data_IF_568851891090
#
_entry.id   IF_568851891090
#
_cell.length_a   1.000
_cell.length_b   1.000
_cell.length_c   1.000
_cell.angle_alpha   90.00
_cell.angle_beta   90.00
_cell.angle_gamma   90.00
#
_symmetry.space_group_name_H-M   'P 1'
#
loop_
_entity.id
_entity.type
_entity.pdbx_description
1 polymer ?
#
# COMPACT_ATOMS: atom_id res chain seq x y z
N UNK A 1 -7.86 -5.14 -1.75
CA UNK A 1 -8.00 -4.25 -0.43
C UNK A 1 -6.29 -3.66 -0.52
N UNK A 2 -5.77 -2.47 -0.30
CA UNK A 2 -4.26 -2.17 -0.08
C UNK A 2 -4.31 -2.31 1.60
N UNK A 3 -2.95 -2.54 1.60
CA UNK A 3 -2.77 -2.64 2.98
C UNK A 3 -2.44 -1.59 4.10
N UNK A 4 -2.35 -1.47 5.32
CA UNK A 4 -1.97 -0.85 5.96
C UNK A 4 -0.49 -0.88 6.36
N UNK A 5 0.42 0.02 6.10
CA UNK A 5 2.00 -0.46 6.05
C UNK A 5 2.48 -0.36 7.71
N UNK A 6 1.24 -0.81 8.65
CA UNK A 6 1.37 -0.46 10.22
C UNK A 6 2.58 -2.06 10.66
N UNK A 7 2.31 -3.23 10.27
CA UNK A 7 3.00 -3.80 10.69
C UNK A 7 4.28 -4.32 10.76
N UNK A 8 5.56 -5.28 10.91
CA UNK A 8 6.37 -5.40 10.39
C UNK A 8 6.66 -6.55 8.86
N UNK A 9 5.46 -6.46 8.34
CA UNK A 9 6.03 -7.20 6.90
C UNK A 9 4.78 -7.96 6.58
N UNK A 10 4.22 -8.75 5.55
CA UNK A 10 2.48 -9.43 5.47
C UNK A 10 2.95 -10.63 6.06
N UNK A 11 1.82 -10.54 6.63
CA UNK A 11 1.21 -12.14 7.32
C UNK A 11 0.45 -12.78 6.23
N UNK A 12 -0.03 -14.05 6.14
CA UNK A 12 -0.36 -15.39 5.93
C UNK A 12 -1.83 -14.66 4.91
N UNK A 13 -2.52 -14.02 5.74
CA UNK A 13 -3.91 -13.44 5.08
C UNK A 13 -3.85 -12.37 4.27
N UNK A 14 -3.10 -11.68 3.94
CA UNK A 14 -2.65 -10.65 2.49
C UNK A 14 -2.20 -11.29 1.37
N UNK A 15 -1.21 -12.64 1.54
CA UNK A 15 -1.28 -13.31 0.00
C UNK A 15 -2.91 -14.01 -0.34
N UNK A 16 -3.40 -14.39 0.37
CA UNK A 16 -4.61 -15.45 0.47
C UNK A 16 -5.40 -14.39 -0.30
N UNK A 17 -5.61 -12.91 0.40
CA UNK A 17 -6.92 -11.72 0.14
C UNK A 17 -5.99 -11.87 -1.63
N UNK A 18 -4.76 -11.59 -2.01
CA UNK A 18 -4.10 -11.09 -3.35
C UNK A 18 -3.96 -11.84 -4.30
N UNK A 19 -3.95 -13.19 -4.04
CA UNK A 19 -4.52 -14.62 -4.60
C UNK A 19 -5.68 -14.31 -5.69
N UNK A 20 -6.90 -14.50 -5.26
CA UNK A 20 -8.14 -14.41 -6.01
C UNK A 20 -7.93 -12.90 -7.25
N UNK A 21 -7.51 -12.09 -7.08
CA UNK A 21 -6.89 -10.92 -7.64
C UNK A 21 -6.17 -11.29 -8.84
N UNK A 22 -4.78 -11.77 -8.29
CA UNK A 22 -3.89 -12.13 -9.31
C UNK A 22 -4.40 -13.14 -10.18
N UNK A 23 -4.89 -14.26 -9.73
CA UNK A 23 -5.78 -15.22 -10.56
C UNK A 23 -6.39 -14.64 -12.00
N UNK A 24 -7.57 -13.61 -11.40
CA UNK A 24 -8.23 -13.37 -12.06
C UNK A 24 -7.51 -11.65 -13.27
N UNK A 25 -6.89 -11.23 -12.92
CA UNK A 25 -5.78 -10.28 -13.63
C UNK A 25 -5.13 -11.24 -14.80
N UNK A 26 -4.65 -12.23 -14.14
CA UNK A 26 -3.65 -13.25 -15.52
C UNK A 26 -5.12 -13.60 -16.18
N UNK A 27 -5.75 -14.38 -15.85
CA UNK A 27 -6.94 -15.09 -16.46
C UNK A 27 -7.64 -13.84 -17.73
N UNK A 28 -7.83 -12.73 -17.59
CA UNK A 28 -8.20 -11.96 -18.25
C UNK A 28 -7.10 -11.05 -18.87
N UNK A 29 -6.23 -11.35 -18.72
CA UNK A 29 -4.65 -10.69 -19.69
C UNK A 29 -4.68 -11.74 -20.54
N UNK A 30 -4.71 -13.10 -20.48
CA UNK A 30 -4.61 -14.43 -21.31
C UNK A 30 -5.92 -14.42 -22.22
N UNK A 31 -7.17 -13.87 -21.68
CA UNK A 31 -8.00 -13.36 -22.51
C UNK A 31 -8.07 -12.51 -23.60
N UNK A 32 -7.10 -11.42 -23.97
CA UNK A 32 -6.46 -10.08 -24.57
C UNK A 32 -7.77 -9.01 -23.69
N UNK A 33 -7.93 -9.11 -22.54
CA UNK A 33 -8.36 -7.69 -21.85
C UNK A 33 -7.01 -7.06 -21.79
N UNK A 34 -7.34 -5.64 -21.63
CA UNK A 34 -6.16 -4.87 -21.31
C UNK A 34 -6.90 -4.51 -19.61
N UNK A 35 -6.02 -5.17 -18.88
CA UNK A 35 -6.26 -5.15 -17.28
C UNK A 35 -5.36 -4.11 -16.50
N UNK A 36 -6.18 -3.32 -15.63
CA UNK A 36 -5.50 -2.69 -14.36
C UNK A 36 -5.24 -3.43 -13.42
N UNK A 37 -4.37 -3.76 -12.56
CA UNK A 37 -4.18 -4.51 -11.52
C UNK A 37 -2.98 -3.33 -10.52
N UNK A 38 -3.81 -2.35 -10.07
CA UNK A 38 -2.59 -1.41 -9.13
C UNK A 38 -2.57 -2.26 -7.44
N UNK A 39 -1.31 -1.81 -7.16
CA UNK A 39 -0.80 -1.61 -5.70
C UNK A 39 -1.45 -0.55 -5.12
N UNK A 40 -1.13 -0.26 -3.76
CA UNK A 40 -1.04 0.62 -3.16
C UNK A 40 -0.80 0.53 -1.71
N UNK A 41 -1.31 1.76 -0.56
CA UNK A 41 -0.68 1.87 0.64
C UNK A 41 -1.40 2.77 1.12
N UNK A 42 -2.63 1.99 2.43
CA UNK A 42 -3.57 2.73 3.61
C UNK A 42 -2.48 3.48 4.25
N UNK A 43 -1.50 4.48 4.08
CA UNK A 43 -0.19 4.82 4.80
C UNK A 43 -0.80 5.80 5.99
N UNK A 44 -2.03 6.06 6.04
CA UNK A 44 -2.97 6.84 6.86
C UNK A 44 -3.62 6.49 8.04
N UNK A 45 -4.03 7.56 9.31
CA UNK A 45 -4.89 7.00 10.10
C UNK A 45 -4.41 6.22 11.27
N UNK A 46 -5.42 5.77 12.07
CA UNK A 46 -4.94 5.34 13.71
C UNK A 46 -3.78 4.69 13.67
N UNK A 47 -3.66 3.64 12.81
CA UNK A 47 -2.28 2.51 12.82
C UNK A 47 -1.10 3.23 13.35
N UNK A 48 -1.04 4.49 11.78
CA UNK A 48 0.30 4.87 11.72
C UNK A 48 0.52 6.18 12.73
N UNK A 49 -0.71 6.90 13.67
CA UNK A 49 -0.90 7.79 14.77
C UNK A 49 -0.80 7.08 15.82
N UNK A 50 -0.56 5.50 16.78
CA UNK A 50 -0.56 5.35 17.44
C UNK A 50 0.94 4.41 17.43
N UNK A 51 1.45 4.42 16.16
CA UNK A 51 2.71 3.66 16.11
C UNK A 51 4.09 5.33 16.68
N UNK A 52 2.88 5.99 16.19
CA UNK A 52 3.55 7.42 16.57
C UNK A 52 3.78 7.75 18.03
N UNK A 53 2.80 7.47 18.80
CA UNK A 53 2.64 7.79 20.23
C UNK A 53 3.19 6.43 21.15
N UNK A 54 2.87 5.55 20.57
CA UNK A 54 4.08 4.06 21.53
C UNK A 54 5.53 4.02 21.43
N UNK A 55 6.26 4.91 20.19
CA UNK A 55 7.25 5.08 20.16
C UNK A 55 7.99 6.36 20.39
N UNK A 56 6.81 7.60 19.80
CA UNK A 56 7.78 8.58 20.35
C UNK A 56 8.73 9.13 18.76
N UNK A 57 8.37 8.05 17.33
CA UNK A 57 8.89 8.44 16.34
C UNK A 57 7.94 9.55 15.43
N UNK A 58 8.43 9.73 14.49
CA UNK A 58 7.82 10.22 12.94
C UNK A 58 7.04 8.63 12.60
N UNK A 59 6.10 8.97 12.28
CA UNK A 59 5.61 7.79 11.49
C UNK A 59 5.54 7.77 10.28
N UNK A 60 6.26 8.93 9.10
CA UNK A 60 6.63 8.82 7.96
C UNK A 60 7.58 7.75 7.68
N UNK A 61 8.88 8.08 8.00
CA UNK A 61 10.36 7.23 8.40
C UNK A 61 9.66 5.47 8.72
N UNK A 62 8.71 5.33 9.43
CA UNK A 62 8.56 3.65 9.29
C UNK A 62 7.42 3.29 8.65
N UNK A 63 6.04 4.30 8.26
CA UNK A 63 5.39 3.53 6.89
C UNK A 63 6.34 3.71 5.97
N UNK A 64 7.14 4.38 5.42
CA UNK A 64 8.29 3.98 4.24
C UNK A 64 8.94 2.98 4.33
N UNK A 65 9.53 2.53 5.59
CA UNK A 65 10.43 1.58 5.80
C UNK A 65 9.26 -0.22 5.25
N UNK A 66 7.66 0.17 5.73
CA UNK A 66 7.50 -1.08 6.26
C UNK A 66 6.96 -1.03 4.56
N UNK A 67 6.52 0.00 3.87
CA UNK A 67 5.83 -0.25 2.45
C UNK A 67 7.35 -0.72 1.64
N UNK A 68 8.52 -0.19 1.76
CA UNK A 68 9.26 -1.35 0.66
C UNK A 68 9.58 -2.83 1.41
N UNK A 69 9.46 -2.57 2.46
CA UNK A 69 9.26 -4.06 2.81
C UNK A 69 8.47 -5.17 2.35
N UNK A 70 6.98 -4.48 2.73
CA UNK A 70 6.04 -5.30 2.07
C UNK A 70 6.15 -5.46 0.46
N UNK A 71 6.03 -4.25 -0.48
CA UNK A 71 6.78 -4.27 -2.02
C UNK A 71 7.96 -5.72 -1.99
N UNK A 72 8.73 -5.42 -1.03
CA UNK A 72 9.29 -6.68 -1.47
C UNK A 72 8.82 -8.07 -1.42
N UNK A 73 8.24 -7.95 -0.15
CA UNK A 73 7.75 -9.18 -0.53
C UNK A 73 6.69 -9.61 -1.09
N UNK A 74 6.11 -8.95 -1.57
CA UNK A 74 4.45 -8.60 -2.74
C UNK A 74 5.65 -9.53 -3.95
N UNK A 75 6.54 -9.22 -4.55
CA UNK A 75 7.07 -9.18 -5.66
C UNK A 75 7.86 -10.68 -5.31
N UNK A 76 8.29 -11.15 -4.32
CA UNK A 76 9.43 -12.26 -4.01
C UNK A 76 7.93 -13.51 -4.53
N UNK A 77 6.67 -12.76 -3.57
CA UNK A 77 5.38 -13.96 -3.95
C UNK A 77 5.12 -13.90 -5.60
N UNK A 78 5.36 -13.11 -6.47
CA UNK A 78 5.88 -12.95 -7.59
C UNK A 78 3.73 -12.62 -8.16
N UNK A 79 3.18 -11.45 -7.62
CA UNK A 79 2.29 -11.23 -7.88
C UNK A 79 2.15 -10.09 -9.04
N UNK A 80 0.85 -10.06 -10.42
CA UNK A 80 1.59 -9.09 -11.20
C UNK A 80 0.21 -8.13 -10.83
N UNK A 81 1.24 -6.93 -10.09
CA UNK A 81 0.94 -6.03 -10.32
C UNK A 81 1.56 -4.71 -10.91
N UNK A 82 0.37 -3.68 -11.41
CA UNK A 82 1.18 -2.80 -12.35
C UNK A 82 1.65 -1.74 -11.05
N UNK A 83 3.17 -2.10 -11.11
CA UNK A 83 3.85 -1.22 -9.95
C UNK A 83 4.28 -0.08 -10.58
N UNK A 84 4.48 0.35 -11.13
CA UNK A 84 4.52 2.12 -12.56
C UNK A 84 3.10 3.09 -12.01
N UNK A 85 1.52 2.12 -11.03
CA UNK A 85 1.03 2.45 -11.02
C UNK A 85 0.12 2.70 -9.67
N UNK A 86 1.38 2.53 -8.69
CA UNK A 86 1.27 2.52 -7.55
C UNK A 86 1.11 3.88 -6.47
N UNK A 87 0.37 3.59 -5.93
CA UNK A 87 -0.73 4.57 -5.18
C UNK A 87 -0.11 5.07 -3.19
N UNK A 88 0.16 5.89 -3.10
CA UNK A 88 0.38 6.37 -1.64
C UNK A 88 -0.55 6.87 -0.95
N UNK A 89 -1.19 6.52 0.13
CA UNK A 89 -2.14 7.73 0.74
C UNK A 89 -1.05 8.01 1.90
N UNK A 90 -0.51 9.27 1.76
CA UNK A 90 -0.03 10.19 2.70
C UNK A 90 -0.24 10.40 3.90
N UNK A 91 0.37 10.54 5.00
CA UNK A 91 -0.24 11.25 6.15
C UNK A 91 0.14 12.83 6.02
N UNK A 92 -0.80 13.87 6.13
CA UNK A 92 -1.21 15.13 6.58
C UNK A 92 -0.22 15.48 7.83
N UNK A 93 0.31 16.83 7.47
CA UNK A 93 0.46 17.01 8.71
C UNK A 93 -0.46 17.56 9.58
N UNK A 94 -0.45 16.85 10.71
CA UNK A 94 -1.46 16.94 12.26
C UNK A 94 -1.13 18.39 12.21
N UNK A 95 -1.49 19.93 11.65
CA UNK A 95 -0.98 21.05 12.33
C UNK A 95 -2.55 21.70 12.02
N UNK A 96 -3.22 21.43 13.61
CA UNK A 96 -4.30 22.31 13.79
C UNK A 96 -6.01 21.34 13.77
N UNK A 97 -5.73 20.41 13.95
CA UNK A 97 -6.92 19.61 13.98
C UNK A 97 -8.12 19.62 12.88
N UNK A 98 -7.37 19.60 11.75
CA UNK A 98 -8.61 19.54 10.46
C UNK A 98 -8.28 18.86 9.61
N UNK A 99 -8.92 17.41 9.73
CA UNK A 99 -8.36 16.45 8.74
C UNK A 99 -8.69 16.63 7.30
N UNK A 100 -8.09 17.52 6.63
CA UNK A 100 -8.29 17.43 5.00
C UNK A 100 -7.73 16.22 4.18
N UNK A 101 -8.83 16.02 3.03
CA UNK A 101 -8.29 14.65 2.15
C UNK A 101 -7.53 15.40 1.68
N UNK A 102 -5.96 14.85 1.32
CA UNK A 102 -5.47 15.42 -0.26
C UNK A 102 -4.76 14.29 -0.57
N UNK A 103 -5.35 13.91 -2.08
CA UNK A 103 -4.82 13.14 -3.18
C UNK A 103 -3.62 13.77 -3.63
N UNK A 104 -2.39 13.59 -3.03
CA UNK A 104 -1.10 12.88 -3.63
C UNK A 104 -0.99 12.35 -4.62
N UNK A 105 -1.68 12.56 -6.49
CA UNK A 105 -0.71 12.03 -7.47
C UNK A 105 0.36 12.34 -8.06
N UNK A 106 1.51 11.21 -7.75
CA UNK A 106 2.76 11.50 -7.76
C UNK A 106 2.37 10.44 -9.09
N UNK A 107 1.95 10.69 -10.32
CA UNK A 107 2.61 10.05 -11.02
C UNK A 107 3.81 10.59 -12.47
N UNK A 108 4.54 9.80 -12.29
CA UNK A 108 5.77 9.96 -13.65
C UNK A 108 4.65 9.63 -14.91
N UNK A 109 4.34 10.22 -16.27
CA UNK A 109 3.90 9.90 -17.47
C UNK A 109 5.08 9.04 -18.09
#
# INVERSE_FOLDING_TARGET
MFPYPSGAGLHVGHPEGYTATDIISRYKRMQGYNVLHPMGWDAFGLPAEQYALDTGNDPREFTKKNIQTFKRQIKELGFSYDWDREVIQQIQNTINGHSGFSYSYITKV
#
